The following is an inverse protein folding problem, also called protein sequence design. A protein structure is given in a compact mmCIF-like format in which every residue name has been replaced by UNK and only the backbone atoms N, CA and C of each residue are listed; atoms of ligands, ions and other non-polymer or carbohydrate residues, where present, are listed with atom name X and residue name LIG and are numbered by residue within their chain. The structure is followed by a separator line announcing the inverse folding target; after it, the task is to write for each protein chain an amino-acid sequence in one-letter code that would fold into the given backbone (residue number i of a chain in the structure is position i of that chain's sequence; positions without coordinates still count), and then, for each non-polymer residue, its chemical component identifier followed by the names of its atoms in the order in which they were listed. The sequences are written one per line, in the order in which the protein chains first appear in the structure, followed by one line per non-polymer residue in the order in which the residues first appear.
data_IF_432058187048
#
_entry.id   IF_432058187048
#
_cell.length_a   1.000
_cell.length_b   1.000
_cell.length_c   1.000
_cell.angle_alpha   90.00
_cell.angle_beta   90.00
_cell.angle_gamma   90.00
#
_symmetry.space_group_name_H-M   'P 1'
#
loop_
_entity.id
_entity.type
_entity.pdbx_description
1 polymer ?
#
# COMPACT_ATOMS: atom_id res chain seq x y z
N UNK A 1 -2.09 3.77 -46.98
CA UNK A 1 -1.42 3.16 -46.18
C UNK A 1 0.37 3.68 -46.68
N UNK A 2 1.04 3.88 -45.51
CA UNK A 2 2.41 4.40 -46.21
C UNK A 2 3.07 3.63 -46.78
N UNK A 3 3.36 3.86 -47.67
CA UNK A 3 4.43 3.00 -49.36
C UNK A 3 5.30 2.57 -48.27
N UNK A 4 5.93 0.85 -48.57
CA UNK A 4 7.10 0.06 -48.22
C UNK A 4 8.56 1.24 -48.50
N UNK A 5 9.14 1.73 -46.98
CA UNK A 5 10.26 2.09 -47.04
C UNK A 5 11.47 1.20 -47.10
N UNK A 6 12.16 1.53 -48.67
CA UNK A 6 12.93 0.57 -49.14
C UNK A 6 14.49 1.03 -48.33
N UNK A 7 15.21 0.92 -47.38
CA UNK A 7 16.08 0.70 -46.89
C UNK A 7 16.61 -0.43 -46.74
N UNK A 8 18.09 -1.30 -47.31
CA UNK A 8 18.36 -2.29 -47.28
C UNK A 8 18.59 -2.84 -46.34
N UNK A 9 18.18 -4.43 -45.71
CA UNK A 9 18.38 -5.01 -44.37
C UNK A 9 17.53 -4.63 -42.94
N UNK A 10 16.07 -3.60 -43.30
CA UNK A 10 15.39 -3.21 -42.76
C UNK A 10 13.66 -4.01 -42.69
N UNK A 11 13.24 -4.39 -41.54
CA UNK A 11 12.39 -5.10 -41.62
C UNK A 11 11.01 -4.76 -40.50
N UNK A 12 9.82 -4.46 -40.66
CA UNK A 12 8.69 -4.39 -40.20
C UNK A 12 8.00 -5.19 -39.24
N UNK A 13 7.80 -4.78 -37.69
CA UNK A 13 6.93 -5.48 -36.95
C UNK A 13 6.03 -5.43 -36.10
N UNK A 14 4.63 -5.55 -36.47
CA UNK A 14 3.42 -5.44 -35.69
C UNK A 14 3.36 -6.07 -34.91
N UNK A 15 3.58 -6.38 -33.94
CA UNK A 15 3.26 -7.38 -32.85
C UNK A 15 2.77 -6.13 -31.52
N UNK A 16 1.22 -6.75 -31.49
CA UNK A 16 0.42 -6.05 -30.15
C UNK A 16 0.38 -4.86 -30.45
N UNK A 17 -0.10 -4.17 -31.58
CA UNK A 17 -0.67 -2.74 -32.28
C UNK A 17 0.85 -1.63 -32.25
N UNK A 18 1.72 -1.97 -31.83
CA UNK A 18 2.82 -1.28 -31.87
C UNK A 18 3.67 -1.41 -33.36
N UNK A 19 4.02 -0.31 -34.16
CA UNK A 19 4.64 -0.86 -35.11
C UNK A 19 6.35 -0.68 -34.75
N UNK A 20 6.92 -1.50 -35.32
CA UNK A 20 8.39 -1.63 -34.68
C UNK A 20 9.37 -1.69 -36.14
N UNK A 21 10.57 -1.15 -36.37
CA UNK A 21 11.43 -1.50 -36.94
C UNK A 21 12.78 -2.12 -36.58
N UNK A 22 13.30 -3.16 -37.16
CA UNK A 22 14.22 -3.61 -36.99
C UNK A 22 15.43 -3.78 -37.63
N UNK A 23 16.68 -3.87 -37.97
CA UNK A 23 17.73 -4.43 -39.05
C UNK A 23 18.09 -5.78 -39.26
N UNK A 24 18.29 -6.21 -39.94
CA UNK A 24 18.40 -7.58 -40.09
C UNK A 24 19.72 -8.21 -41.55
N UNK A 25 20.90 -8.11 -41.01
CA UNK A 25 21.71 -8.90 -41.89
C UNK A 25 22.51 -10.31 -41.48
N UNK A 26 22.14 -10.94 -42.82
CA UNK A 26 23.29 -12.45 -42.49
C UNK A 26 24.28 -12.19 -41.56
N UNK A 27 24.44 -13.62 -40.49
CA UNK A 27 25.64 -12.71 -39.50
C UNK A 27 25.39 -12.13 -38.62
N UNK A 28 24.52 -11.23 -38.63
CA UNK A 28 24.57 -10.56 -37.50
C UNK A 28 22.77 -10.86 -36.69
N UNK A 29 22.80 -10.42 -35.30
CA UNK A 29 21.91 -10.22 -34.28
C UNK A 29 21.04 -9.36 -34.91
N UNK A 30 19.19 -9.42 -34.79
CA UNK A 30 18.15 -8.55 -35.41
C UNK A 30 18.37 -7.52 -34.37
N UNK A 31 18.77 -6.22 -34.67
CA UNK A 31 18.68 -4.82 -33.87
C UNK A 31 18.15 -4.15 -34.06
N UNK A 32 17.10 -3.78 -33.38
CA UNK A 32 16.00 -2.57 -32.97
C UNK A 32 15.99 -1.49 -33.62
N UNK A 33 15.49 -0.50 -34.43
CA UNK A 33 15.95 0.46 -34.85
C UNK A 33 14.48 1.76 -33.95
N UNK A 34 15.29 2.22 -33.23
CA UNK A 34 14.08 3.55 -32.82
C UNK A 34 13.36 4.08 -33.68
N UNK A 35 12.37 5.28 -33.50
CA UNK A 35 11.81 6.12 -34.02
C UNK A 35 11.04 4.99 -35.61
N UNK A 36 10.92 6.67 -36.41
CA UNK A 36 9.98 5.50 -37.23
C UNK A 36 11.24 6.50 -39.05
N UNK A 37 11.21 5.51 -39.62
CA UNK A 37 11.68 5.44 -40.97
C UNK A 37 12.24 7.11 -41.26
N UNK A 38 13.27 7.26 -41.63
CA UNK A 38 13.74 8.79 -41.89
C UNK A 38 13.58 9.64 -40.98
N UNK A 39 13.80 9.72 -39.50
CA UNK A 39 14.05 10.07 -38.14
C UNK A 39 15.43 10.11 -38.16
N UNK A 40 16.20 11.18 -37.29
CA UNK A 40 17.32 11.36 -37.56
C UNK A 40 18.09 10.41 -36.58
N UNK A 41 17.14 9.72 -35.58
CA UNK A 41 17.36 8.47 -34.37
C UNK A 41 17.16 7.04 -35.18
N UNK A 42 16.68 7.60 -35.75
CA UNK A 42 16.50 6.12 -37.02
C UNK A 42 17.58 5.77 -38.27
N UNK A 43 17.59 6.66 -38.61
CA UNK A 43 18.93 6.82 -39.51
C UNK A 43 20.20 6.65 -38.96
N UNK A 44 20.69 7.34 -37.90
CA UNK A 44 22.15 7.23 -36.89
C UNK A 44 22.00 5.67 -36.45
N UNK A 45 20.93 5.43 -36.02
CA UNK A 45 20.89 3.72 -35.41
C UNK A 45 20.95 2.67 -36.65
N UNK A 46 20.58 3.17 -37.51
CA UNK A 46 20.70 2.15 -39.39
C UNK A 46 22.07 2.45 -39.77
N UNK A 47 22.53 3.32 -39.94
CA UNK A 47 24.36 3.24 -40.01
C UNK A 47 25.32 2.45 -39.20
N UNK A 48 25.21 2.69 -38.13
CA UNK A 48 25.67 2.34 -36.60
C UNK A 48 25.78 0.82 -36.75
N UNK A 49 24.44 0.20 -37.24
CA UNK A 49 24.40 -1.24 -37.20
C UNK A 49 24.88 -1.74 -38.93
N UNK A 50 24.64 -0.62 -39.85
CA UNK A 50 25.65 -1.49 -41.19
C UNK A 50 27.24 -0.99 -41.01
N UNK A 51 27.72 -0.11 -40.37
CA UNK A 51 28.86 -0.48 -39.90
C UNK A 51 29.17 -1.11 -39.33
N UNK A 52 28.71 -2.20 -38.10
CA UNK A 52 29.05 -3.11 -37.82
C UNK A 52 29.47 -2.20 -35.70
N UNK A 53 29.47 -1.00 -35.66
CA UNK A 53 29.53 -0.55 -34.43
C UNK A 53 28.70 -0.81 -33.82
N UNK A 54 28.22 -1.93 -33.01
CA UNK A 54 27.54 -2.14 -31.84
C UNK A 54 28.14 -1.92 -30.35
N UNK A 55 28.27 -1.17 -29.84
CA UNK A 55 27.75 -1.58 -28.31
C UNK A 55 26.83 -2.36 -27.87
N UNK A 56 26.76 -3.59 -27.46
CA UNK A 56 25.65 -4.45 -27.10
C UNK A 56 25.37 -3.83 -25.80
N UNK A 57 23.93 -3.18 -25.51
CA UNK A 57 24.01 -2.73 -23.92
C UNK A 57 23.72 -4.74 -23.62
N UNK A 58 24.30 -4.93 -22.75
CA UNK A 58 24.07 -6.13 -22.20
C UNK A 58 22.65 -6.27 -21.88
N UNK A 59 21.29 -7.07 -22.30
CA UNK A 59 20.48 -7.64 -22.34
C UNK A 59 20.29 -8.96 -21.27
N UNK A 60 21.14 -8.33 -19.90
CA UNK A 60 20.82 -9.66 -18.82
C UNK A 60 20.56 -9.07 -17.46
N UNK A 61 20.36 -9.30 -15.99
CA UNK A 61 19.82 -8.79 -15.26
C UNK A 61 21.55 -8.65 -14.72
N UNK A 62 21.99 -7.15 -14.06
CA UNK A 62 23.03 -7.09 -13.79
C UNK A 62 23.37 -7.95 -12.99
N UNK A 63 24.52 -8.72 -12.52
CA UNK A 63 25.24 -9.60 -12.22
C UNK A 63 25.66 -8.98 -10.78
N UNK A 64 24.79 -9.02 -9.25
CA UNK A 64 25.76 -7.69 -8.15
C UNK A 64 26.76 -8.72 -7.95
N UNK A 65 28.21 -7.52 -7.75
CA UNK A 65 29.20 -7.87 -7.41
C UNK A 65 29.34 -8.67 -5.99
N UNK A 66 30.30 -9.35 -5.52
CA UNK A 66 29.75 -9.84 -4.88
C UNK A 66 30.32 -8.97 -3.44
N UNK A 67 29.85 -8.55 -1.93
CA UNK A 67 29.97 -7.71 -1.17
C UNK A 67 29.32 -6.73 -1.48
N UNK A 68 29.01 -6.32 -2.31
CA UNK A 68 27.94 -4.91 -2.65
C UNK A 68 26.61 -4.60 -1.82
N UNK A 69 25.88 -3.89 -2.27
CA UNK A 69 24.76 -3.35 -1.26
C UNK A 69 23.73 -4.43 -1.90
N UNK A 70 23.94 -4.55 -3.60
CA UNK A 70 22.73 -5.23 -4.48
C UNK A 70 22.97 -6.60 -3.72
N UNK A 71 24.13 -7.15 -3.83
CA UNK A 71 24.45 -8.27 -3.17
C UNK A 71 24.26 -8.75 -2.24
N UNK A 72 24.02 -8.03 -0.56
CA UNK A 72 23.77 -8.19 0.39
C UNK A 72 21.76 -8.27 0.48
N UNK A 73 21.83 -7.47 -0.68
CA UNK A 73 19.71 -7.48 -0.50
C UNK A 73 19.55 -8.58 -1.39
N UNK A 74 20.04 -9.19 -2.27
CA UNK A 74 19.85 -10.41 -2.95
C UNK A 74 19.73 -11.35 -1.68
N UNK A 75 21.05 -11.20 -1.09
CA UNK A 75 21.14 -12.91 -0.01
C UNK A 75 19.84 -12.35 0.84
N UNK A 76 19.36 -11.16 1.68
CA UNK A 76 18.49 -10.35 2.22
C UNK A 76 16.79 -11.20 1.89
N UNK A 77 16.37 -11.14 0.47
CA UNK A 77 15.67 -11.73 0.09
C UNK A 77 15.08 -13.43 -0.07
N UNK A 78 16.73 -13.72 0.02
CA UNK A 78 16.25 -15.17 0.29
C UNK A 78 16.36 -15.81 1.68
N UNK A 79 16.77 -15.09 2.40
CA UNK A 79 16.85 -15.04 3.83
C UNK A 79 15.54 -15.64 5.09
N UNK A 80 15.48 -16.61 5.74
CA UNK A 80 14.28 -17.07 6.26
C UNK A 80 13.29 -15.78 7.01
N UNK A 81 14.06 -15.04 7.56
CA UNK A 81 13.28 -13.53 7.81
C UNK A 81 12.42 -12.50 6.93
N UNK A 82 13.30 -12.47 5.89
CA UNK A 82 12.58 -12.10 4.61
C UNK A 82 11.61 -13.50 4.30
N UNK A 83 11.67 -14.18 4.34
CA UNK A 83 10.27 -15.37 3.67
C UNK A 83 9.16 -15.37 4.56
N UNK A 84 9.31 -15.24 5.87
CA UNK A 84 8.50 -15.62 7.03
C UNK A 84 7.48 -13.79 7.12
N UNK A 85 7.86 -12.99 6.13
CA UNK A 85 7.29 -11.38 6.05
C UNK A 85 6.03 -12.02 5.62
N UNK A 86 5.03 -11.42 5.50
CA UNK A 86 3.72 -11.25 4.55
C UNK A 86 4.12 -11.17 3.23
N UNK A 87 3.44 -11.59 2.09
CA UNK A 87 3.64 -11.55 0.66
C UNK A 87 3.76 -10.04 0.01
N UNK A 88 2.79 -9.45 0.86
CA UNK A 88 2.85 -7.87 0.41
C UNK A 88 3.64 -6.92 0.87
N UNK A 89 4.10 -7.53 2.03
CA UNK A 89 5.59 -6.59 2.59
C UNK A 89 6.62 -7.24 2.15
N UNK A 90 6.70 -8.16 1.98
CA UNK A 90 8.02 -8.73 0.81
C UNK A 90 7.93 -7.71 -0.75
N UNK A 91 7.03 -8.00 -1.17
CA UNK A 91 6.88 -7.12 -2.59
C UNK A 91 7.18 -5.61 -2.55
N UNK A 92 6.34 -5.15 -1.46
CA UNK A 92 6.62 -3.39 -1.23
C UNK A 92 7.79 -3.18 -0.81
N UNK A 93 8.73 -4.10 0.15
CA UNK A 93 10.06 -3.97 0.77
C UNK A 93 10.99 -4.13 -0.53
N UNK A 94 10.84 -5.03 -1.62
CA UNK A 94 11.59 -5.34 -2.43
C UNK A 94 11.59 -4.32 -3.48
N UNK A 95 10.27 -3.85 -4.03
CA UNK A 95 10.15 -2.33 -4.71
C UNK A 95 10.95 -1.19 -4.07
N UNK A 96 10.90 -0.82 -2.69
CA UNK A 96 12.12 0.06 -1.93
C UNK A 96 13.50 -0.54 -2.39
N UNK A 97 13.34 -1.55 -2.23
CA UNK A 97 14.99 -2.09 -2.12
C UNK A 97 15.74 -1.59 -3.41
N UNK A 98 14.79 -2.07 -5.14
CA UNK A 98 15.14 -1.65 -6.25
C UNK A 98 15.14 -0.23 -6.60
N UNK A 99 14.46 0.76 -5.81
CA UNK A 99 13.96 2.13 -6.06
C UNK A 99 15.71 2.31 -5.04
N UNK A 100 16.26 2.43 -4.62
CA UNK A 100 17.59 2.25 -3.67
C UNK A 100 18.60 2.17 -4.55
N UNK A 101 18.85 1.18 -4.85
CA UNK A 101 19.35 0.54 -6.12
C UNK A 101 19.75 1.51 -7.61
N UNK A 102 18.71 2.06 -7.69
CA UNK A 102 18.77 3.02 -8.84
C UNK A 102 19.34 4.47 -8.53
N UNK A 103 19.31 4.88 -7.40
CA UNK A 103 19.56 5.99 -7.42
C UNK A 103 21.29 5.92 -7.21
N UNK A 104 21.86 7.45 -7.51
CA UNK A 104 23.12 7.68 -7.83
C UNK A 104 23.82 7.92 -6.48
N UNK A 105 25.23 7.49 -6.63
CA UNK A 105 25.69 7.70 -4.89
C UNK A 105 26.43 9.55 -4.44
N UNK A 106 26.64 10.01 -5.51
CA UNK A 106 26.37 11.51 -6.11
C UNK A 106 25.34 12.12 -6.83
N UNK A 107 24.62 13.34 -6.76
CA UNK A 107 24.07 13.98 -7.62
C UNK A 107 24.62 13.89 -8.72
N UNK A 108 24.33 13.05 -10.34
CA UNK A 108 24.95 13.20 -11.39
C UNK A 108 26.14 12.60 -11.68
N UNK A 109 26.59 11.28 -10.72
CA UNK A 109 27.21 10.56 -10.45
C UNK A 109 26.46 8.95 -11.16
N UNK A 110 27.51 8.51 -12.27
CA UNK A 110 27.47 7.28 -13.09
C UNK A 110 27.73 5.96 -12.14
N UNK A 111 27.91 6.03 -10.87
CA UNK A 111 28.00 5.20 -9.94
C UNK A 111 26.75 5.08 -9.03
N UNK A 112 26.00 4.04 -9.33
CA UNK A 112 24.71 4.06 -7.96
C UNK A 112 25.16 3.09 -6.66
N UNK A 113 23.86 3.10 -6.17
CA UNK A 113 23.93 2.86 -4.72
C UNK A 113 24.23 1.14 -4.67
N UNK A 114 23.72 0.44 -5.76
CA UNK A 114 23.60 -0.89 -5.93
C UNK A 114 24.74 -1.31 -6.25
N UNK A 115 26.06 -0.61 -6.23
CA UNK A 115 27.50 -1.12 -6.21
C UNK A 115 28.28 -0.73 -5.06
N UNK A 116 27.62 0.21 -4.17
CA UNK A 116 28.39 0.30 -3.09
C UNK A 116 28.86 -0.58 -2.35
N UNK A 117 30.24 -0.93 -2.07
CA UNK A 117 30.35 -2.12 -1.66
C UNK A 117 29.95 -1.76 0.53
N UNK A 118 29.63 -3.40 0.90
CA UNK A 118 29.18 -3.12 2.02
C UNK A 118 30.26 -2.45 3.19
N UNK A 119 30.98 -2.47 3.27
CA UNK A 119 32.38 -1.76 4.20
C UNK A 119 32.32 -0.26 3.99
N UNK A 120 32.23 0.06 2.77
CA UNK A 120 31.96 1.79 2.02
C UNK A 120 30.31 2.17 2.34
N UNK A 121 29.36 1.10 3.12
CA UNK A 121 28.28 1.02 3.07
C UNK A 121 27.67 2.34 4.41
N UNK A 122 28.50 3.26 4.53
CA UNK A 122 28.40 4.08 5.73
C UNK A 122 27.18 4.41 6.13
N UNK A 123 27.00 5.36 7.28
CA UNK A 123 25.56 5.73 8.08
C UNK A 123 25.44 7.31 7.18
N UNK A 124 26.24 7.17 6.46
CA UNK A 124 26.13 8.96 5.33
C UNK A 124 25.95 8.68 4.59
N UNK A 125 26.28 7.17 3.92
CA UNK A 125 25.24 6.69 2.60
C UNK A 125 23.99 6.22 2.81
N UNK A 126 23.38 5.44 4.26
CA UNK A 126 22.11 5.54 4.52
C UNK A 126 21.40 7.00 4.79
N UNK A 127 22.06 7.87 4.89
CA UNK A 127 21.22 9.42 5.33
C UNK A 127 20.96 9.88 3.96
N UNK A 128 21.91 9.99 2.69
CA UNK A 128 21.53 10.04 1.70
C UNK A 128 20.75 9.75 1.12
N UNK A 129 20.19 8.56 1.10
CA UNK A 129 18.93 7.80 0.73
C UNK A 129 17.92 7.68 1.25
N UNK A 130 18.21 8.68 2.60
CA UNK A 130 17.03 8.96 3.10
C UNK A 130 16.21 10.29 2.83
N UNK A 131 17.65 11.26 2.61
CA UNK A 131 17.14 12.83 2.05
C UNK A 131 16.75 12.83 0.62
N UNK A 132 17.45 12.09 -0.03
CA UNK A 132 16.47 11.62 -1.48
C UNK A 132 15.21 11.95 -1.55
N UNK A 133 14.34 11.38 -0.64
CA UNK A 133 12.98 11.28 -0.52
C UNK A 133 12.56 12.80 0.91
N UNK A 134 13.31 13.70 1.03
CA UNK A 134 13.64 14.28 2.40
C UNK A 134 11.45 15.20 2.32
N UNK A 135 11.35 15.29 0.99
CA UNK A 135 9.89 16.10 0.61
C UNK A 135 8.52 15.47 0.61
N UNK A 136 9.24 13.88 1.24
CA UNK A 136 8.44 12.49 1.06
C UNK A 136 8.74 12.01 2.63
N UNK A 137 8.31 12.68 3.61
CA UNK A 137 8.83 12.20 4.58
C UNK A 137 8.31 10.93 5.42
N UNK A 138 7.53 10.16 4.88
CA UNK A 138 6.85 8.78 4.70
C UNK A 138 7.48 7.93 3.80
N UNK A 139 8.11 8.29 3.11
CA UNK A 139 8.84 7.84 2.19
C UNK A 139 10.13 7.27 2.09
N UNK A 140 10.79 8.66 3.13
CA UNK A 140 12.31 8.43 3.39
C UNK A 140 12.36 7.84 4.80
N UNK A 141 11.05 7.51 5.20
CA UNK A 141 11.31 7.14 6.77
C UNK A 141 10.93 5.46 6.17
N UNK A 142 10.40 5.34 5.09
CA UNK A 142 9.92 3.56 4.58
C UNK A 142 11.22 3.03 3.71
N UNK A 143 12.43 3.89 3.41
CA UNK A 143 14.04 3.62 2.73
C UNK A 143 14.70 3.35 3.65
N UNK A 144 14.47 3.98 5.11
CA UNK A 144 14.96 3.71 6.16
C UNK A 144 15.22 3.00 7.13
N UNK A 145 13.74 2.02 7.06
CA UNK A 145 13.19 1.38 7.50
C UNK A 145 13.22 -0.15 6.94
N UNK A 146 13.38 -0.07 5.73
CA UNK A 146 14.14 -1.02 4.86
C UNK A 146 15.53 -1.78 5.11
N UNK A 147 16.41 -0.31 5.04
CA UNK A 147 17.94 -0.67 5.16
C UNK A 147 18.34 -0.50 6.47
N UNK A 148 17.44 -0.31 7.65
CA UNK A 148 17.60 -1.10 9.10
C UNK A 148 17.21 -2.52 9.32
N UNK A 149 16.09 -2.75 8.39
CA UNK A 149 15.60 -4.34 8.30
C UNK A 149 16.88 -5.07 7.83
N UNK A 150 17.51 -4.78 6.89
CA UNK A 150 18.30 -5.42 5.71
C UNK A 150 19.66 -5.73 6.75
N UNK A 151 20.18 -4.75 7.40
CA UNK A 151 21.35 -4.10 7.94
C UNK A 151 21.17 -4.88 9.49
N UNK A 152 20.26 -4.91 10.28
CA UNK A 152 19.95 -5.53 11.51
C UNK A 152 19.89 -7.51 11.30
N UNK A 153 19.46 -7.80 9.69
CA UNK A 153 19.76 -9.39 9.54
C UNK A 153 20.93 -9.68 9.10
N UNK A 154 21.48 -8.73 8.66
CA UNK A 154 23.20 -8.52 8.20
C UNK A 154 24.34 -8.93 9.27
N UNK A 155 24.05 -8.15 10.13
CA UNK A 155 25.04 -8.35 11.39
C UNK A 155 24.41 -9.42 12.81
N UNK A 156 23.61 -9.73 12.01
CA UNK A 156 23.48 -11.21 12.89
C UNK A 156 24.47 -11.87 12.56
N UNK A 157 24.72 -13.03 13.89
CA UNK A 157 25.78 -13.79 14.16
C UNK A 157 25.85 -14.99 13.41
N UNK A 158 24.60 -15.47 12.83
CA UNK A 158 24.70 -16.45 11.80
C UNK A 158 24.86 -15.86 11.26
N UNK A 159 25.04 -15.27 10.72
CA UNK A 159 25.04 -14.14 9.19
C UNK A 159 26.00 -13.58 8.55
N UNK A 160 26.85 -12.42 9.43
CA UNK A 160 27.84 -12.05 9.51
C UNK A 160 28.34 -11.07 8.16
N UNK A 161 27.43 -11.20 7.53
CA UNK A 161 27.53 -9.73 6.17
C UNK A 161 27.76 -8.51 6.47
N UNK A 162 27.94 -8.00 7.59
CA UNK A 162 27.92 -6.56 8.09
C UNK A 162 28.39 -6.44 8.90
N UNK A 163 29.53 -5.98 9.58
CA UNK A 163 29.97 -5.58 10.82
C UNK A 163 28.88 -4.75 11.69
N UNK A 164 27.98 -3.36 11.02
CA UNK A 164 27.41 -2.61 11.76
C UNK A 164 26.34 -2.79 11.14
N UNK A 165 25.25 -2.13 11.70
CA UNK A 165 24.22 -1.48 11.00
C UNK A 165 24.02 -0.12 10.81
N UNK A 166 24.79 0.26 9.90
CA UNK A 166 24.76 2.05 9.64
C UNK A 166 23.70 2.83 9.49
N UNK A 167 22.45 2.39 9.35
CA UNK A 167 21.11 2.23 9.56
C UNK A 167 20.67 2.51 10.53
N UNK A 168 21.37 2.47 11.94
CA UNK A 168 20.66 2.13 13.20
C UNK A 168 20.01 3.67 13.62
N UNK A 169 21.11 4.35 13.88
CA UNK A 169 21.15 5.51 14.59
C UNK A 169 20.52 6.72 13.76
N UNK A 170 20.61 6.65 12.58
CA UNK A 170 19.61 8.00 11.87
C UNK A 170 18.15 8.12 12.17
N UNK A 171 17.65 8.98 12.41
CA UNK A 171 16.66 9.42 13.11
C UNK A 171 15.22 9.39 12.19
N UNK A 172 14.15 9.12 12.32
CA UNK A 172 13.25 9.14 11.61
C UNK A 172 12.90 10.81 11.02
N UNK A 173 12.54 10.86 9.98
CA UNK A 173 11.79 12.73 9.81
C UNK A 173 10.63 12.75 10.31
N UNK A 174 9.98 13.76 10.84
CA UNK A 174 8.88 14.02 11.74
C UNK A 174 7.86 13.80 10.53
N UNK A 175 6.43 13.24 10.62
CA UNK A 175 5.15 13.20 9.93
C UNK A 175 4.69 14.10 10.44
N UNK A 176 4.15 14.63 9.74
CA UNK A 176 2.61 15.77 10.59
C UNK A 176 1.52 15.49 9.74
N UNK A 177 0.85 13.99 9.20
CA UNK A 177 0.20 13.68 8.75
C UNK A 177 -1.43 13.22 9.92
N UNK A 178 -1.90 13.78 10.23
CA UNK A 178 -2.87 13.05 10.95
C UNK A 178 -3.48 11.81 10.46
N UNK A 179 -3.36 11.53 9.99
CA UNK A 179 -3.36 9.80 9.54
C UNK A 179 -4.40 10.09 7.79
N UNK A 180 -5.60 9.43 7.97
CA UNK A 180 -6.43 9.47 6.80
C UNK A 180 -7.83 10.20 7.31
N UNK A 181 -8.51 11.28 6.87
CA UNK A 181 -9.24 12.03 7.43
C UNK A 181 -10.70 10.91 7.84
N UNK A 182 -11.38 11.33 8.95
CA UNK A 182 -12.22 10.92 9.48
C UNK A 182 -14.29 10.99 9.00
N UNK A 183 -14.55 10.15 8.40
CA UNK A 183 -15.86 10.85 7.60
C UNK A 183 -16.45 11.43 8.82
N UNK A 184 -17.14 12.48 8.97
CA UNK A 184 -18.07 13.36 9.73
C UNK A 184 -19.66 12.34 9.19
N UNK A 185 -20.58 13.03 9.90
CA UNK A 185 -21.72 12.45 9.74
C UNK A 185 -22.44 13.13 8.36
N UNK A 186 -22.34 14.44 8.43
CA UNK A 186 -22.95 14.89 6.92
C UNK A 186 -22.37 14.22 5.79
N UNK A 187 -20.94 13.47 6.03
CA UNK A 187 -20.34 13.07 4.63
C UNK A 187 -20.89 12.05 4.41
N UNK A 188 -21.33 11.00 5.35
CA UNK A 188 -21.93 10.04 5.30
C UNK A 188 -23.54 9.96 4.74
N UNK A 189 -24.32 11.37 5.28
CA UNK A 189 -25.54 11.58 4.69
C UNK A 189 -25.17 11.80 3.21
N UNK A 190 -24.71 12.74 3.32
CA UNK A 190 -23.96 13.15 1.67
C UNK A 190 -23.96 11.95 0.77
N UNK A 191 -23.37 11.13 1.37
CA UNK A 191 -23.07 9.71 0.56
C UNK A 191 -24.09 8.81 0.14
N UNK A 192 -24.79 8.95 1.11
CA UNK A 192 -25.96 8.24 1.59
C UNK A 192 -26.97 8.48 0.32
N UNK A 193 -27.12 10.52 0.18
CA UNK A 193 -28.05 11.06 -0.90
C UNK A 193 -27.39 10.76 -2.07
N UNK A 194 -26.35 10.81 -2.32
CA UNK A 194 -25.75 10.50 -3.70
C UNK A 194 -25.86 8.30 -4.27
N UNK A 195 -26.03 8.05 -3.29
CA UNK A 195 -25.67 6.13 -3.41
C UNK A 195 -26.71 5.54 -2.37
N UNK A 196 -27.76 5.72 -2.73
CA UNK A 196 -29.08 5.47 -1.93
C UNK A 196 -29.38 3.90 -1.54
N UNK A 197 -30.34 3.67 -0.55
CA UNK A 197 -30.46 2.32 -0.28
C UNK A 197 -30.63 1.02 -1.23
N UNK A 198 -29.69 -0.06 -1.77
CA UNK A 198 -30.15 -0.95 -2.72
C UNK A 198 -28.79 -0.68 -3.68
N UNK A 199 -28.38 0.02 -3.67
CA UNK A 199 -26.96 0.39 -4.37
C UNK A 199 -25.79 -0.25 -3.98
N UNK A 200 -24.70 -0.85 -4.77
CA UNK A 200 -23.44 -1.31 -4.14
C UNK A 200 -22.75 -0.40 -3.57
N UNK A 201 -22.48 0.93 -3.50
CA UNK A 201 -21.90 1.96 -3.18
C UNK A 201 -22.48 1.82 -1.22
N UNK A 202 -23.69 1.68 -1.30
CA UNK A 202 -24.82 1.70 0.03
C UNK A 202 -24.20 0.92 0.80
N UNK A 203 -24.06 -0.47 0.19
CA UNK A 203 -23.94 -1.65 0.88
C UNK A 203 -22.07 -1.99 1.20
N UNK A 204 -21.72 -1.24 0.82
CA UNK A 204 -20.01 -1.02 0.86
C UNK A 204 -19.75 -0.05 2.21
N UNK A 205 -20.28 1.42 2.00
CA UNK A 205 -20.94 2.08 3.67
C UNK A 205 -21.17 1.37 4.11
N UNK A 206 -22.14 0.76 4.92
CA UNK A 206 -22.95 0.12 5.35
C UNK A 206 -22.01 -0.79 5.69
N UNK A 207 -21.63 -2.09 5.74
CA UNK A 207 -20.43 -2.59 5.65
C UNK A 207 -19.20 -2.22 6.53
N UNK A 208 -18.66 -0.90 6.48
CA UNK A 208 -17.55 -0.42 6.61
C UNK A 208 -17.96 -0.05 8.40
N UNK A 209 -18.61 0.70 7.89
CA UNK A 209 -19.73 1.73 8.87
C UNK A 209 -19.68 0.27 10.79
N UNK A 210 -20.88 -0.41 10.12
CA UNK A 210 -21.27 -1.10 11.15
C UNK A 210 -20.54 -2.21 11.43
N UNK A 211 -19.44 -2.99 11.14
CA UNK A 211 -18.37 -4.12 11.34
C UNK A 211 -17.28 -3.25 11.89
N UNK A 212 -17.02 -1.95 10.93
CA UNK A 212 -15.48 -1.10 11.32
C UNK A 212 -14.21 -1.61 10.86
N UNK A 213 -14.36 -2.98 9.92
CA UNK A 213 -13.39 -3.67 9.28
C UNK A 213 -12.76 -2.90 8.51
N UNK A 214 -11.75 -3.75 7.86
CA UNK A 214 -10.47 -2.88 7.06
C UNK A 214 -11.58 -3.58 5.69
N UNK A 215 -10.77 -2.70 4.64
CA UNK A 215 -11.25 -2.89 2.95
C UNK A 215 -10.90 -4.29 2.74
N UNK A 216 -9.46 -5.04 3.17
CA UNK A 216 -8.91 -6.36 3.11
C UNK A 216 -9.97 -7.24 3.76
N UNK A 217 -11.04 -6.54 5.27
CA UNK A 217 -11.85 -8.01 5.61
C UNK A 217 -13.08 -8.06 4.80
N UNK A 218 -13.53 -6.70 4.42
CA UNK A 218 -15.16 -6.55 4.04
C UNK A 218 -15.16 -7.44 3.03
N UNK A 219 -14.42 -7.23 1.64
CA UNK A 219 -14.25 -7.85 0.57
C UNK A 219 -14.11 -9.30 0.58
N UNK A 220 -14.04 -9.81 1.61
CA UNK A 220 -14.11 -11.55 1.91
C UNK A 220 -15.34 -11.85 2.18
N UNK A 221 -16.05 -11.03 2.96
CA UNK A 221 -17.76 -10.82 3.88
C UNK A 221 -18.57 -11.90 3.01
N UNK A 222 -19.42 -12.61 3.51
CA UNK A 222 -20.06 -13.56 2.63
C UNK A 222 -21.34 -14.40 3.76
N UNK A 223 -22.12 -14.97 2.99
CA UNK A 223 -23.53 -15.80 4.05
C UNK A 223 -22.95 -16.46 4.73
N UNK A 224 -21.76 -17.20 4.09
CA UNK A 224 -20.58 -18.32 5.50
C UNK A 224 -20.53 -17.55 6.68
N UNK A 225 -20.21 -16.53 6.34
CA UNK A 225 -19.51 -15.88 7.88
C UNK A 225 -20.97 -15.47 8.85
N UNK A 226 -22.22 -15.33 8.29
CA UNK A 226 -22.89 -14.79 9.00
C UNK A 226 -24.31 -15.89 9.45
N UNK A 227 -24.54 -16.28 10.91
CA UNK A 227 -24.92 -17.14 11.66
C UNK A 227 -25.57 -16.47 12.49
N UNK A 228 -26.81 -17.04 12.71
CA UNK A 228 -28.18 -16.90 14.21
C UNK A 228 -27.71 -15.28 14.12
N UNK A 229 -27.59 -14.26 13.54
CA UNK A 229 -27.78 -12.57 13.62
C UNK A 229 -25.94 -12.36 13.92
N UNK A 230 -25.45 -13.29 13.67
CA UNK A 230 -23.88 -12.70 14.01
C UNK A 230 -22.79 -12.66 13.19
N UNK A 231 -22.07 -12.09 12.76
CA UNK A 231 -21.01 -12.09 11.69
C UNK A 231 -19.88 -12.59 12.30
N UNK A 232 -19.26 -13.51 11.95
CA UNK A 232 -18.09 -14.97 12.32
C UNK A 232 -17.06 -14.64 11.41
N UNK A 233 -15.56 -14.05 11.79
CA UNK A 233 -14.68 -14.09 10.72
C UNK A 233 -13.16 -13.87 11.19
N UNK A 234 -12.27 -14.30 10.61
CA UNK A 234 -10.39 -13.81 11.24
C UNK A 234 -9.99 -12.67 10.66
N UNK A 235 -9.38 -11.56 10.87
CA UNK A 235 -8.94 -10.50 10.19
C UNK A 235 -7.91 -11.26 9.42
N UNK A 236 -7.93 -10.46 8.08
CA UNK A 236 -7.11 -10.60 7.06
C UNK A 236 -5.28 -10.84 7.36
N UNK A 237 -5.32 -9.00 8.13
CA UNK A 237 -4.49 -9.04 8.70
C UNK A 237 -3.63 -9.23 9.83
N UNK A 238 -2.47 -9.95 9.13
CA UNK A 238 -1.73 -10.39 10.80
C UNK A 238 -2.29 -12.04 10.73
N UNK A 239 -3.36 -12.38 10.19
CA UNK A 239 -4.07 -14.02 10.17
C UNK A 239 -2.56 -15.28 9.98
N UNK A 240 -1.60 -15.10 9.71
CA UNK A 240 -0.82 -16.11 9.51
C UNK A 240 -0.18 -16.02 10.58
N UNK A 241 0.07 -15.40 11.78
CA UNK A 241 0.85 -15.16 12.61
C UNK A 241 0.02 -14.65 13.79
N UNK A 242 -0.59 -13.63 13.97
CA UNK A 242 -1.55 -13.55 15.05
C UNK A 242 -2.75 -13.29 14.80
N UNK A 243 -3.90 -14.89 14.66
CA UNK A 243 -4.98 -14.63 13.95
C UNK A 243 -6.02 -13.93 14.96
N UNK A 244 -7.06 -13.06 14.44
CA UNK A 244 -8.01 -12.46 15.30
C UNK A 244 -8.54 -12.55 14.89
N UNK A 245 -9.94 -13.58 15.74
CA UNK A 245 -11.09 -14.32 15.75
C UNK A 245 -11.81 -12.77 16.03
N UNK A 246 -13.34 -12.64 15.35
CA UNK A 246 -14.55 -11.52 15.71
C UNK A 246 -15.36 -11.95 15.62
N UNK A 247 -16.02 -11.40 16.41
CA UNK A 247 -17.50 -12.37 16.19
C UNK A 247 -18.24 -11.28 17.20
N UNK A 248 -19.45 -10.46 15.80
CA UNK A 248 -19.96 -8.88 16.31
C UNK A 248 -21.99 -9.76 15.90
N UNK A 249 -22.65 -9.21 16.83
CA UNK A 249 -23.87 -8.64 16.33
C UNK A 249 -24.20 -8.28 15.09
N UNK A 250 -25.23 -8.56 14.10
CA UNK A 250 -25.17 -7.90 12.83
C UNK A 250 -26.18 -6.48 13.18
N UNK A 251 -25.98 -5.73 13.08
CA UNK A 251 -26.95 -4.20 12.99
C UNK A 251 -27.73 -4.12 12.26
N UNK A 252 -29.07 -4.03 12.86
CA UNK A 252 -30.10 -4.62 11.93
C UNK A 252 -30.55 -3.33 10.73
N UNK A 253 -29.67 -1.99 10.30
CA UNK A 253 -29.65 -1.36 8.98
C UNK A 253 -28.67 -2.50 8.26
N UNK A 254 -27.43 -2.67 8.70
CA UNK A 254 -26.74 -3.61 8.09
C UNK A 254 -27.42 -4.95 7.43
N UNK A 255 -28.39 -5.91 8.18
CA UNK A 255 -29.40 -6.56 7.79
C UNK A 255 -29.55 -6.09 6.28
N UNK A 256 -30.58 -4.93 6.82
CA UNK A 256 -31.50 -4.24 5.81
C UNK A 256 -30.45 -3.69 4.18
N UNK A 257 -29.17 -3.27 4.97
CA UNK A 257 -28.40 -2.68 3.58
C UNK A 257 -27.82 -4.09 2.96
N UNK A 258 -27.77 -5.23 3.51
CA UNK A 258 -27.70 -6.74 3.01
C UNK A 258 -28.33 -7.03 2.19
N UNK A 259 -29.92 -7.21 2.23
CA UNK A 259 -31.17 -7.60 2.06
C UNK A 259 -31.51 -6.52 0.86
N UNK A 260 -31.10 -5.62 0.65
CA UNK A 260 -31.37 -4.63 -0.84
C UNK A 260 -30.42 -4.96 -1.61
N UNK A 261 -29.32 -4.69 -1.26
CA UNK A 261 -27.94 -4.83 -1.67
C UNK A 261 -27.52 -5.97 -2.99
N UNK A 262 -27.06 -4.88 -4.36
CA UNK A 262 -26.54 -6.23 -5.28
C UNK A 262 -25.20 -7.55 -4.58
N UNK A 263 -25.91 -8.01 -3.87
CA UNK A 263 -24.88 -9.26 -3.30
C UNK A 263 -24.23 -10.19 -4.30
N UNK A 264 -23.37 -10.99 -4.20
CA UNK A 264 -22.69 -11.89 -4.79
C UNK A 264 -22.93 -13.39 -4.38
N UNK A 265 -22.80 -14.51 -4.76
CA UNK A 265 -23.22 -15.65 -4.11
C UNK A 265 -22.31 -15.75 -2.92
N UNK A 266 -20.97 -15.66 -3.26
CA UNK A 266 -19.73 -16.21 -2.34
C UNK A 266 -19.30 -15.04 -1.67
N UNK A 267 -19.54 -13.86 -2.06
CA UNK A 267 -18.85 -12.35 -1.48
C UNK A 267 -20.29 -11.68 -1.62
N UNK A 268 -20.14 -10.79 -0.56
CA UNK A 268 -21.25 -9.65 -0.14
C UNK A 268 -20.74 -8.39 -1.27
N UNK A 269 -20.16 -8.03 -1.50
CA UNK A 269 -19.18 -6.97 -2.33
C UNK A 269 -18.67 -8.02 -3.63
N UNK A 270 -19.52 -7.75 -4.83
CA UNK A 270 -18.95 -8.38 -6.80
C UNK A 270 -18.65 -7.15 -7.61
N UNK A 271 -18.00 -7.26 -8.03
CA UNK A 271 -17.83 -6.20 -9.27
C UNK A 271 -18.58 -6.42 -10.71
N UNK A 272 -18.58 -5.35 -11.20
CA UNK A 272 -19.97 -5.59 -12.60
C UNK A 272 -19.60 -6.71 -13.30
N UNK A 273 -18.56 -7.46 -12.98
CA UNK A 273 -18.55 -9.04 -13.23
C UNK A 273 -19.27 -10.17 -12.66
N UNK A 274 -19.93 -9.53 -11.31
CA UNK A 274 -19.77 -10.52 -10.63
C UNK A 274 -18.86 -11.46 -9.67
N UNK A 275 -17.37 -10.88 -9.72
CA UNK A 275 -16.66 -11.80 -9.22
C UNK A 275 -16.31 -10.89 -7.84
N UNK A 276 -15.46 -11.43 -6.90
CA UNK A 276 -15.14 -10.92 -5.75
C UNK A 276 -14.30 -10.04 -5.83
N UNK A 277 -14.60 -8.98 -5.20
CA UNK A 277 -13.16 -7.51 -4.70
C UNK A 277 -12.05 -8.14 -4.67
N UNK A 278 -10.81 -8.03 -5.27
CA UNK A 278 -9.44 -7.52 -4.40
C UNK A 278 -9.53 -5.96 -3.65
N UNK A 279 -8.93 -6.14 -2.32
CA UNK A 279 -8.66 -5.32 -1.37
C UNK A 279 -8.05 -3.96 -2.47
N UNK A 280 -7.70 -3.88 -3.13
CA UNK A 280 -6.34 -2.75 -3.83
C UNK A 280 -7.62 -2.17 -5.09
N UNK A 281 -8.71 -3.41 -5.87
CA UNK A 281 -9.61 -2.93 -6.29
C UNK A 281 -10.91 -2.29 -5.79
N UNK A 282 -11.04 -2.91 -4.54
CA UNK A 282 -11.97 -2.25 -3.98
C UNK A 282 -11.93 -0.60 -3.62
N UNK A 283 -10.64 -0.25 -3.20
CA UNK A 283 -10.33 0.55 -2.84
C UNK A 283 -10.55 1.73 -3.90
N UNK A 284 -9.89 1.67 -4.58
CA UNK A 284 -10.03 2.35 -5.99
C UNK A 284 -11.41 2.39 -6.19
N UNK A 285 -12.14 1.40 -6.60
CA UNK A 285 -13.43 1.49 -6.89
C UNK A 285 -14.34 2.71 -6.02
N UNK A 286 -13.98 2.23 -4.70
CA UNK A 286 -14.77 2.84 -3.53
C UNK A 286 -14.60 4.28 -3.43
N UNK A 287 -13.14 4.64 -3.97
CA UNK A 287 -12.78 6.27 -4.11
C UNK A 287 -13.52 6.87 -5.05
N UNK A 288 -13.92 6.28 -6.10
CA UNK A 288 -14.42 6.97 -7.22
C UNK A 288 -15.74 7.20 -6.50
N UNK A 289 -16.52 6.26 -5.75
CA UNK A 289 -17.76 6.35 -5.51
C UNK A 289 -18.05 7.51 -4.66
N UNK A 290 -16.54 7.95 -3.85
CA UNK A 290 -16.80 8.92 -3.14
C UNK A 290 -16.58 10.31 -4.12
N UNK A 291 -15.69 10.27 -4.70
CA UNK A 291 -15.60 11.31 -6.03
C UNK A 291 -17.06 11.72 -6.55
N UNK A 292 -17.73 10.63 -7.04
CA UNK A 292 -19.43 10.66 -7.58
C UNK A 292 -20.31 11.50 -6.45
N UNK A 293 -19.60 11.36 -5.25
CA UNK A 293 -20.61 11.67 -3.79
C UNK A 293 -20.19 13.43 -3.54
N UNK A 294 -18.93 14.14 -4.66
CA UNK A 294 -18.03 15.15 -4.26
C UNK A 294 -17.45 15.46 -2.99
N UNK A 295 -17.04 14.01 -2.28
CA UNK A 295 -16.30 13.84 -0.90
C UNK A 295 -14.39 13.40 -1.28
N UNK A 296 -14.09 14.51 -2.35
CA UNK A 296 -12.18 13.81 -2.72
C UNK A 296 -11.47 13.73 -1.81
N UNK A 297 -11.87 14.36 -0.46
CA UNK A 297 -10.80 14.26 0.80
C UNK A 297 -11.07 12.63 1.11
N UNK A 298 -12.68 11.80 1.08
CA UNK A 298 -12.87 10.92 1.72
C UNK A 298 -12.69 9.48 1.54
N UNK A 299 -12.16 8.80 2.32
CA UNK A 299 -11.67 7.64 1.69
C UNK A 299 -12.43 6.05 2.29
N UNK A 300 -12.32 4.91 2.19
CA UNK A 300 -12.66 4.05 2.73
C UNK A 300 -12.45 3.92 4.12
N UNK A 301 -10.84 3.88 3.96
CA UNK A 301 -10.27 4.22 5.59
C UNK A 301 -10.67 5.15 6.26
N UNK A 302 -10.89 6.35 6.15
CA UNK A 302 -11.83 7.26 7.03
C UNK A 302 -12.90 6.34 7.60
N UNK A 303 -13.70 5.48 6.94
CA UNK A 303 -14.88 5.46 7.46
C UNK A 303 -14.54 4.38 8.94
N UNK A 304 -13.27 3.67 9.04
CA UNK A 304 -13.31 2.97 10.32
C UNK A 304 -13.16 3.90 11.62
N UNK A 305 -12.23 5.16 11.09
CA UNK A 305 -12.17 5.84 12.20
C UNK A 305 -13.10 6.76 12.59
N UNK A 306 -14.00 6.99 11.43
CA UNK A 306 -15.60 7.38 11.82
C UNK A 306 -16.52 6.36 12.26
N UNK A 307 -16.44 5.18 12.50
CA UNK A 307 -17.44 4.15 13.11
C UNK A 307 -16.76 4.03 14.58
N UNK A 308 -15.48 4.05 14.84
CA UNK A 308 -15.18 4.17 16.39
C UNK A 308 -14.96 5.65 16.61
N UNK A 309 -15.15 6.41 16.11
CA UNK A 309 -15.43 7.95 16.73
C UNK A 309 -17.04 8.12 17.05
N UNK A 310 -17.91 7.57 16.38
CA UNK A 310 -19.24 7.68 16.55
C UNK A 310 -19.70 7.07 17.74
N UNK A 311 -18.84 5.53 18.06
CA UNK A 311 -19.01 4.99 19.24
C UNK A 311 -18.43 5.49 19.98
N UNK A 312 -17.33 6.49 19.96
CA UNK A 312 -17.18 6.37 21.84
C UNK A 312 -18.04 8.49 21.83
N UNK A 313 -18.17 8.91 20.53
CA UNK A 313 -19.43 9.70 20.80
C UNK A 313 -20.72 9.76 21.28
N UNK A 314 -21.06 8.04 21.33
CA UNK A 314 -22.34 6.93 22.10
C UNK A 314 -21.67 6.87 23.34
N UNK A 315 -21.04 7.44 24.23
CA UNK A 315 -20.18 6.58 25.37
C UNK A 315 -19.84 5.24 25.16
N UNK A 316 -19.67 4.51 23.82
CA UNK A 316 -19.15 3.74 24.13
C UNK A 316 -17.80 3.58 24.52
N UNK A 317 -16.88 2.51 25.61
CA UNK A 317 -15.92 2.40 26.22
C UNK A 317 -14.63 2.00 25.48
N UNK A 318 -13.39 2.28 25.69
CA UNK A 318 -12.36 2.04 24.52
C UNK A 318 -12.55 0.27 24.13
N UNK A 319 -12.38 -0.22 25.31
CA UNK A 319 -13.02 -1.64 25.30
C UNK A 319 -13.87 -2.23 24.57
N UNK A 320 -15.28 -1.90 24.41
CA UNK A 320 -16.43 -1.58 23.37
C UNK A 320 -16.12 -1.15 21.63
N UNK A 321 -14.99 -0.30 21.72
CA UNK A 321 -14.43 -0.20 20.49
C UNK A 321 -13.23 -0.96 20.06
N UNK A 322 -12.88 -1.64 20.92
CA UNK A 322 -11.73 -2.54 20.62
C UNK A 322 -12.16 -4.14 20.26
N UNK A 323 -13.53 -4.13 20.76
CA UNK A 323 -14.02 -5.16 20.93
C UNK A 323 -14.89 -5.76 18.85
N UNK A 324 -14.80 -4.76 18.69
CA UNK A 324 -15.73 -4.24 17.55
C UNK A 324 -14.26 -3.98 16.53
N UNK A 325 -13.42 -3.26 16.85
CA UNK A 325 -12.35 -3.02 15.48
C UNK A 325 -11.57 -4.30 15.68
N UNK A 326 -11.56 -4.81 16.77
CA UNK A 326 -10.27 -6.07 16.62
C UNK A 326 -8.91 -5.35 16.87
N UNK A 327 -8.42 -4.15 17.57
CA UNK A 327 -7.58 -3.75 18.83
C UNK A 327 -7.38 -4.20 19.54
N UNK A 328 -5.94 -4.67 19.74
CA UNK A 328 -5.48 -4.88 20.84
C UNK A 328 -4.93 -4.34 21.92
N UNK A 329 -4.37 -3.00 21.55
CA UNK A 329 -3.85 -2.38 22.30
C UNK A 329 -4.52 -0.70 22.15
N UNK A 330 -4.81 0.04 23.25
CA UNK A 330 -5.81 1.02 22.93
C UNK A 330 -5.08 2.32 22.23
N UNK A 331 -4.07 2.72 22.40
CA UNK A 331 -3.20 3.57 21.77
C UNK A 331 -3.96 4.26 20.28
N UNK A 332 -3.97 2.95 19.23
CA UNK A 332 -4.67 3.56 17.86
C UNK A 332 -6.17 4.11 18.30
N UNK A 333 -6.92 3.12 19.28
CA UNK A 333 -8.23 3.92 19.60
C UNK A 333 -8.31 4.83 20.21
N UNK A 334 -7.78 5.05 20.73
CA UNK A 334 -7.39 6.40 21.79
C UNK A 334 -7.08 7.69 20.44
N UNK A 335 -6.41 7.20 19.65
CA UNK A 335 -5.96 8.01 18.75
C UNK A 335 -6.72 8.55 17.72
N UNK A 336 -7.67 7.42 17.72
CA UNK A 336 -9.61 7.88 16.39
C UNK A 336 -10.16 8.39 17.86
N UNK A 337 -10.34 8.03 18.67
CA UNK A 337 -11.16 8.66 19.69
C UNK A 337 -11.48 9.80 20.42
N UNK A 338 -10.03 10.34 20.79
CA UNK A 338 -9.48 11.23 21.92
C UNK A 338 -10.14 12.61 21.60
N UNK A 339 -10.83 13.16 21.24
CA UNK A 339 -11.60 14.26 20.93
C UNK A 339 -13.00 14.38 21.15
N UNK A 340 -13.82 12.71 20.36
CA UNK A 340 -15.05 12.71 20.74
C UNK A 340 -14.88 12.26 22.41
N UNK A 341 -14.05 11.43 22.95
CA UNK A 341 -14.33 11.06 24.08
C UNK A 341 -14.04 12.01 25.03
N UNK A 342 -13.12 13.44 25.41
CA UNK A 342 -12.79 14.40 25.55
C UNK A 342 -13.99 15.37 25.79
N UNK A 343 -14.76 15.71 24.99
CA UNK A 343 -15.96 15.87 24.66
C UNK A 343 -17.47 15.69 25.49
N UNK A 344 -17.59 14.08 25.45
CA UNK A 344 -18.81 13.58 26.40
C UNK A 344 -17.86 13.18 27.25
N UNK A 345 -16.85 13.09 28.30
CA UNK A 345 -16.33 13.08 29.51
C UNK A 345 -16.10 14.21 30.05
N UNK A 346 -15.98 15.35 29.57
CA UNK A 346 -16.71 17.04 29.75
C UNK A 346 -18.22 16.95 30.16
N UNK A 347 -19.11 16.38 29.31
CA UNK A 347 -20.59 16.82 29.29
C UNK A 347 -20.71 16.11 30.67
N UNK A 348 -20.07 14.69 30.83
CA UNK A 348 -20.43 13.64 32.07
C UNK A 348 -19.80 14.17 32.96
N UNK A 349 -18.75 14.80 33.42
CA UNK A 349 -18.07 16.04 34.57
C UNK A 349 -19.07 17.19 34.55
N UNK A 350 -19.31 17.94 34.04
CA UNK A 350 -20.04 18.81 34.52
C UNK A 350 -21.54 18.40 35.16
N UNK A 351 -22.18 17.21 34.61
CA UNK A 351 -23.30 16.61 35.33
C UNK A 351 -22.70 16.38 36.63
N UNK A 352 -21.74 16.19 37.34
CA UNK A 352 -21.48 15.44 38.53
C UNK A 352 -20.94 16.52 39.21
N UNK A 353 -20.82 17.44 39.14
CA UNK A 353 -20.18 18.95 39.46
C UNK A 353 -21.77 19.38 40.41
N UNK A 354 -22.76 19.34 39.45
CA UNK A 354 -24.05 19.17 40.00
C UNK A 354 -24.87 18.67 41.06
N UNK A 355 -24.21 17.22 41.24
CA UNK A 355 -24.55 15.93 41.87
C UNK A 355 -23.62 17.08 43.80
N UNK A 356 -24.53 17.11 44.81
CA UNK A 356 -24.17 16.84 45.82
C UNK A 356 -23.25 15.58 46.64
N UNK A 357 -22.25 15.37 46.97
CA UNK A 357 -21.84 14.38 47.25
C UNK A 357 -22.78 14.52 48.89
N UNK A 358 -23.45 13.56 49.16
CA UNK A 358 -24.19 13.10 50.45
C UNK A 358 -22.79 12.83 51.21
N UNK A 359 -21.88 13.18 52.09
CA UNK A 359 -21.27 12.52 52.92
C UNK A 359 -22.30 11.87 54.33
N UNK A 360 -23.27 11.67 53.87
CA UNK A 360 -24.13 11.34 55.44
C UNK A 360 -24.12 9.83 55.27
N UNK A 361 -23.21 8.79 55.72
CA UNK A 361 -23.18 7.73 56.22
C UNK A 361 -22.52 7.51 57.47
N UNK A 362 -22.43 8.07 58.50
CA UNK A 362 -22.48 7.49 59.88
C UNK A 362 -22.53 6.12 60.85
#
# INVERSE_FOLDING_TARGET
MPKKFAKKYVVEDRTGGSLRFYFRRRGQPKIRLPGLPGTDEFNAAYYAALEGVQKQEPTGPKMAGKGTFRWLCQQYFQSAEYKQLDSKTRYRRKLIVEAMWKEPIKKGDKKLFEDVPIPAFTAKAARVLRDRKAETPDAANSWLKSLRAIFSWAVMPAVELSATNPARDIPYFKTGSEGYHSWTEDEVDQFIAKHPIGTKPYLALMLMLYTSQRRSDIVLFGKQHMTKGWLRFVQEKDKKRKPRRLEMPLHPNLVKAIEAGPCGDLTLLVTEFKKPFTSNGFGNWFRKRCDEADLTHCSAHGLRKAAATRLADRGATEHQIMAITGHTTSKEVIRYTKAARQKVLAKSAVKLMDQAVDDSDD
#
